data_IF_000957971795
#
_entry.id   IF_000957971795
#
_cell.length_a   1.000
_cell.length_b   1.000
_cell.length_c   1.000
_cell.angle_alpha   90.00
_cell.angle_beta   90.00
_cell.angle_gamma   90.00
#
_symmetry.space_group_name_H-M   'P 1'
#
loop_
_entity.id
_entity.type
_entity.pdbx_description
1 polymer ?
#
# COMPACT_ATOMS: atom_id res chain seq x y z
N UNK A 1 -5.59 -17.15 3.72
CA UNK A 1 -5.15 -16.18 4.33
C UNK A 1 -5.88 -14.68 4.64
N UNK A 2 -6.09 -14.66 5.81
CA UNK A 2 -6.50 -13.45 5.49
C UNK A 2 -5.44 -11.72 5.53
N UNK A 3 -5.86 -11.04 4.68
CA UNK A 3 -5.37 -9.60 4.42
C UNK A 3 -5.37 -8.74 4.80
N UNK A 4 -4.59 -7.42 4.41
CA UNK A 4 -4.70 -6.08 4.91
C UNK A 4 -4.95 -6.06 6.42
N UNK A 5 -6.12 -4.93 6.69
CA UNK A 5 -6.17 -4.82 8.31
C UNK A 5 -6.88 -6.01 9.08
N UNK A 6 -7.08 -7.35 8.02
CA UNK A 6 -7.84 -8.90 8.69
C UNK A 6 -6.24 -9.31 9.22
N UNK A 7 -4.76 -9.03 8.65
CA UNK A 7 -4.20 -9.99 8.82
C UNK A 7 -3.84 -9.48 10.20
N UNK A 8 -3.38 -10.90 11.40
CA UNK A 8 -3.19 -10.31 12.86
C UNK A 8 -1.66 -10.10 13.03
N UNK A 9 -0.96 -10.53 11.91
CA UNK A 9 0.47 -10.09 12.34
C UNK A 9 0.57 -8.83 11.64
N UNK A 10 -0.57 -8.09 10.76
CA UNK A 10 -0.69 -6.50 11.13
C UNK A 10 -1.26 -6.16 11.53
N UNK A 11 -2.06 -6.43 12.35
CA UNK A 11 -2.42 -5.83 13.66
C UNK A 11 -1.87 -5.65 14.82
N UNK A 12 -1.05 -6.75 14.92
CA UNK A 12 0.20 -7.18 16.08
C UNK A 12 1.44 -5.85 15.64
N UNK A 13 1.95 -6.06 14.71
CA UNK A 13 2.54 -4.98 14.93
C UNK A 13 2.37 -3.62 14.64
N UNK A 14 1.37 -3.00 14.49
CA UNK A 14 0.84 -1.79 14.24
C UNK A 14 0.67 -1.52 15.60
N UNK A 15 -0.28 -2.15 16.77
CA UNK A 15 -0.21 -2.39 18.37
C UNK A 15 1.65 -2.40 18.89
N UNK A 16 2.26 -2.99 18.51
CA UNK A 16 4.02 -2.96 19.25
C UNK A 16 4.34 -2.01 18.92
N UNK A 17 4.25 -1.24 18.05
CA UNK A 17 4.61 0.24 17.49
C UNK A 17 3.61 1.27 17.58
N UNK A 18 2.79 1.11 18.31
CA UNK A 18 2.05 2.40 18.65
C UNK A 18 1.27 2.98 17.45
N UNK A 19 1.06 2.20 16.43
CA UNK A 19 0.57 2.82 14.91
C UNK A 19 -0.81 2.52 15.34
N UNK A 20 -1.99 3.05 15.34
CA UNK A 20 -3.71 3.30 15.19
C UNK A 20 -3.49 2.16 13.50
N UNK A 21 -4.57 1.21 14.30
CA UNK A 21 -5.52 0.53 13.43
C UNK A 21 -6.44 1.25 12.15
N UNK A 22 -6.95 2.40 12.59
CA UNK A 22 -7.98 3.17 12.24
C UNK A 22 -7.47 3.65 10.53
N UNK A 23 -5.90 4.22 11.35
CA UNK A 23 -4.90 4.91 9.79
C UNK A 23 -4.70 3.69 8.68
N UNK A 24 -4.34 2.61 9.11
CA UNK A 24 -4.35 1.25 8.59
C UNK A 24 -5.65 0.84 7.78
N UNK A 25 -6.50 1.13 8.42
CA UNK A 25 -8.01 0.60 7.86
C UNK A 25 -8.05 1.76 6.88
N UNK A 26 -8.41 2.98 7.01
CA UNK A 26 -8.11 4.23 6.24
C UNK A 26 -7.37 3.95 4.90
N UNK A 27 -5.99 3.67 5.00
CA UNK A 27 -5.53 3.74 3.86
C UNK A 27 -5.34 2.48 3.12
N UNK A 28 -6.07 1.61 3.99
CA UNK A 28 -6.48 -0.04 3.02
C UNK A 28 -7.95 0.80 1.74
N UNK A 29 -8.71 1.37 2.61
CA UNK A 29 -10.27 1.29 1.98
C UNK A 29 -9.81 2.43 0.89
N UNK A 30 -8.82 3.53 0.61
CA UNK A 30 -8.40 4.65 0.08
C UNK A 30 -7.97 3.80 -1.14
N UNK A 31 -6.82 2.73 -1.10
CA UNK A 31 -6.23 2.58 -1.89
C UNK A 31 -7.01 1.12 -2.84
N UNK A 32 -8.31 0.68 -2.22
CA UNK A 32 -9.18 -0.34 -2.47
C UNK A 32 -9.91 0.12 -3.23
N UNK A 33 -10.44 1.98 -3.07
CA UNK A 33 -11.45 2.62 -4.49
C UNK A 33 -10.63 2.95 -5.29
N UNK A 34 -9.05 2.87 -5.88
CA UNK A 34 -8.12 3.05 -6.99
C UNK A 34 -8.61 2.07 -7.65
N UNK A 35 -8.97 2.43 -9.40
CA UNK A 35 -9.79 1.77 -10.20
C UNK A 35 -8.28 0.62 -10.70
N UNK A 36 -8.78 -0.74 -11.11
CA UNK A 36 -8.12 -1.65 -11.21
C UNK A 36 -7.37 -2.40 -10.15
N UNK A 37 -7.70 -1.54 -8.83
CA UNK A 37 -7.01 -2.60 -7.78
C UNK A 37 -7.83 -3.79 -7.19
N UNK A 38 -7.13 -4.63 -7.03
CA UNK A 38 -8.10 -5.86 -6.38
C UNK A 38 -7.97 -6.32 -5.06
N UNK A 39 -6.43 -6.12 -4.43
CA UNK A 39 -6.61 -6.31 -2.71
C UNK A 39 -5.22 -5.18 -2.33
N UNK A 40 -5.49 -5.43 -1.28
CA UNK A 40 -4.33 -4.22 -0.63
C UNK A 40 -3.88 -5.29 0.21
N UNK A 41 -2.91 -5.57 0.66
CA UNK A 41 -1.97 -5.99 2.20
C UNK A 41 -0.77 -4.99 2.63
N UNK A 42 -0.35 -5.72 3.56
CA UNK A 42 0.57 -5.05 4.51
C UNK A 42 1.84 -5.78 5.10
N UNK A 43 2.80 -5.09 5.32
CA UNK A 43 3.99 -5.88 5.71
C UNK A 43 4.41 -4.83 6.50
N UNK A 44 4.00 -4.70 7.99
CA UNK A 44 4.04 -3.98 9.27
C UNK A 44 5.36 -4.54 9.98
N UNK A 45 6.07 -4.97 9.73
CA UNK A 45 7.18 -5.35 10.34
C UNK A 45 8.27 -4.37 10.45
N UNK A 46 8.87 -3.98 9.03
CA UNK A 46 9.49 -2.18 9.26
C UNK A 46 8.69 -1.05 9.96
N UNK A 47 7.61 -1.15 10.98
CA UNK A 47 7.20 -0.05 11.20
C UNK A 47 8.31 0.07 12.24
N UNK A 48 9.34 -1.22 12.84
CA UNK A 48 10.56 -0.84 13.61
C UNK A 48 11.63 0.51 13.43
N UNK A 49 11.57 0.34 12.29
CA UNK A 49 12.08 1.43 11.45
C UNK A 49 11.28 2.74 10.65
N UNK A 50 10.36 2.63 11.36
CA UNK A 50 9.43 3.57 10.63
C UNK A 50 8.31 3.65 9.37
N UNK A 51 9.03 2.38 8.74
CA UNK A 51 8.54 2.27 7.36
C UNK A 51 7.31 1.40 7.37
N UNK A 52 6.37 1.44 6.34
CA UNK A 52 5.24 0.70 6.21
C UNK A 52 5.66 -0.04 4.71
N UNK A 53 5.34 -1.00 4.53
CA UNK A 53 5.38 -1.73 3.15
C UNK A 53 3.77 -1.91 2.68
N UNK A 54 3.27 -1.51 1.35
CA UNK A 54 2.21 -1.89 1.14
C UNK A 54 2.43 -2.69 -0.34
N UNK A 55 1.64 -3.51 -0.32
CA UNK A 55 1.39 -4.47 -1.37
C UNK A 55 0.04 -4.35 -2.06
N UNK A 56 0.01 -4.15 -3.12
CA UNK A 56 -1.67 -3.53 -3.84
C UNK A 56 -1.49 -4.47 -5.29
N UNK A 57 -2.55 -5.29 -5.46
CA UNK A 57 -2.48 -6.41 -6.77
C UNK A 57 -3.47 -5.59 -7.55
N UNK A 58 -3.30 -5.67 -8.61
CA UNK A 58 -3.86 -5.09 -10.04
C UNK A 58 -4.35 -6.00 -10.94
N UNK A 59 -5.52 -5.82 -11.49
CA UNK A 59 -5.68 -6.14 -12.74
C UNK A 59 -5.99 -4.94 -13.94
N UNK A 60 -4.72 -4.37 -14.55
CA UNK A 60 -5.26 -3.55 -15.35
C UNK A 60 -4.99 -4.53 -17.23
N UNK A 61 -5.91 -4.27 -17.97
CA UNK A 61 -5.68 -5.08 -19.31
C UNK A 61 -5.06 -4.77 -20.01
N UNK A 62 -4.14 -5.95 -20.01
CA UNK A 62 -2.70 -5.53 -21.03
C UNK A 62 -2.77 -5.79 -22.03
N UNK A 63 -4.13 -5.91 -23.15
CA UNK A 63 -4.72 -5.52 -24.16
C UNK A 63 -5.38 -3.47 -24.12
N UNK A 64 -5.18 -3.23 -23.27
CA UNK A 64 -5.90 -1.86 -23.56
C UNK A 64 -4.36 -1.26 -24.40
N UNK A 65 -4.95 -0.21 -25.28
CA UNK A 65 -4.16 0.74 -26.64
C UNK A 65 -3.23 1.89 -25.38
N UNK A 66 -3.50 2.11 -24.11
CA UNK A 66 -3.16 3.20 -23.42
C UNK A 66 -2.63 2.31 -21.84
N UNK A 67 -2.25 1.15 -22.09
CA UNK A 67 -1.49 -0.32 -20.87
C UNK A 67 -0.60 0.84 -20.13
N UNK A 68 0.65 1.10 -20.72
CA UNK A 68 1.24 2.23 -20.12
C UNK A 68 0.95 2.95 -19.19
N UNK A 69 0.45 3.61 -19.92
CA UNK A 69 -0.56 4.97 -19.16
C UNK A 69 -0.99 4.75 -17.78
N UNK A 70 -2.02 3.76 -18.02
CA UNK A 70 -2.84 3.06 -16.72
C UNK A 70 -2.02 2.69 -15.24
N UNK A 71 -1.16 1.77 -16.16
CA UNK A 71 -0.09 1.82 -15.14
C UNK A 71 0.86 2.76 -14.43
N UNK A 72 1.03 3.82 -15.32
CA UNK A 72 1.70 4.75 -14.57
C UNK A 72 0.92 5.59 -13.35
N UNK A 73 -0.48 5.67 -14.23
CA UNK A 73 -1.29 6.58 -13.25
C UNK A 73 -2.02 5.91 -11.97
N UNK A 74 -2.15 4.19 -11.97
CA UNK A 74 -2.17 3.62 -11.04
C UNK A 74 -0.92 4.03 -9.98
N UNK A 75 0.21 3.48 -9.97
CA UNK A 75 1.02 3.67 -9.44
C UNK A 75 0.86 5.50 -8.27
N UNK A 76 1.11 6.45 -9.73
CA UNK A 76 0.37 7.85 -9.08
C UNK A 76 -0.61 7.27 -8.36
N UNK A 77 -1.76 6.55 -8.23
CA UNK A 77 -3.06 7.32 -7.50
C UNK A 77 -2.50 6.38 -5.94
N UNK A 78 -2.04 5.36 -6.17
CA UNK A 78 -1.34 4.51 -4.78
C UNK A 78 -0.73 5.79 -4.25
N UNK A 79 0.25 6.02 -4.82
CA UNK A 79 1.12 7.34 -3.84
C UNK A 79 0.70 8.13 -3.86
N UNK A 80 -0.32 8.95 -4.02
CA UNK A 80 -1.14 10.06 -3.62
C UNK A 80 -1.54 9.28 -2.43
N UNK A 81 -2.76 8.27 -2.63
CA UNK A 81 -3.69 8.00 -1.57
C UNK A 81 -2.80 7.79 -0.26
N UNK A 82 -1.72 6.98 -0.39
CA UNK A 82 -0.61 7.03 0.97
C UNK A 82 -0.08 8.18 1.55
N UNK A 83 -0.19 9.62 0.27
CA UNK A 83 0.40 10.87 1.03
C UNK A 83 -0.94 11.40 1.89
N UNK A 84 -2.16 11.41 1.26
CA UNK A 84 -3.27 12.43 2.25
C UNK A 84 -3.41 11.31 3.21
N UNK A 85 -2.77 9.92 3.54
CA UNK A 85 -3.06 9.36 4.55
C UNK A 85 -1.37 10.11 5.70
N UNK A 86 -0.73 10.64 5.21
CA UNK A 86 0.56 10.84 5.87
C UNK A 86 1.60 10.51 5.65
N UNK A 87 1.88 9.29 4.69
CA UNK A 87 2.87 8.41 4.13
C UNK A 87 3.76 9.08 2.77
N UNK A 88 4.62 8.96 3.45
CA UNK A 88 6.18 9.85 2.48
C UNK A 88 6.14 8.23 1.64
N UNK A 89 6.65 8.87 0.17
CA UNK A 89 7.36 7.85 -0.84
C UNK A 89 8.91 8.00 -0.26
N UNK A 90 9.48 6.58 -0.51
CA UNK A 90 10.73 6.37 0.26
C UNK A 90 11.87 5.87 -1.37
N UNK A 91 12.93 6.57 -1.07
CA UNK A 91 13.89 6.61 -2.65
C UNK A 91 13.96 4.84 -3.38
N UNK A 92 13.04 3.84 -2.50
CA UNK A 92 13.50 2.65 -3.14
C UNK A 92 12.65 2.62 -4.18
N UNK A 93 12.77 1.25 -4.98
CA UNK A 93 12.16 1.17 -6.17
C UNK A 93 10.58 0.62 -6.21
N UNK A 94 9.80 0.59 -6.91
CA UNK A 94 8.48 0.53 -6.84
C UNK A 94 9.14 -1.36 -7.43
N UNK A 95 8.46 -1.98 -6.57
CA UNK A 95 8.78 -3.57 -7.27
C UNK A 95 7.49 -3.87 -8.19
N UNK A 96 7.44 -5.26 -9.18
CA UNK A 96 6.50 -5.45 -9.63
C UNK A 96 6.53 -7.02 -9.41
N UNK A 97 5.89 -7.51 -9.31
CA UNK A 97 6.10 -8.91 -9.14
C UNK A 97 4.58 -9.88 -9.92
N UNK A 98 4.27 -8.71 -11.01
CA UNK A 98 2.98 -9.35 -12.12
C UNK A 98 1.97 -9.75 -12.03
N UNK A 99 1.53 -9.62 -10.58
CA UNK A 99 0.14 -9.52 -10.23
C UNK A 99 -0.01 -8.24 -8.62
N UNK A 100 1.31 -7.67 -8.57
CA UNK A 100 1.07 -7.02 -7.13
C UNK A 100 2.66 -6.22 -7.40
N UNK A 101 2.34 -4.66 -6.87
CA UNK A 101 3.01 -3.74 -6.93
C UNK A 101 3.21 -3.43 -5.43
N UNK A 102 4.93 -3.85 -5.26
CA UNK A 102 5.34 -2.91 -3.58
C UNK A 102 5.72 -1.97 -3.50
N UNK A 103 5.25 -1.50 -2.56
CA UNK A 103 5.52 -0.25 -2.48
C UNK A 103 6.02 -0.02 -0.93
N UNK A 104 7.39 0.64 -0.55
CA UNK A 104 7.81 0.89 0.73
C UNK A 104 6.97 2.78 0.99
N UNK A 105 7.08 2.92 1.82
CA UNK A 105 6.86 4.02 2.18
C UNK A 105 7.63 4.93 3.83
N UNK A 106 7.55 6.16 3.99
CA UNK A 106 8.26 6.02 5.62
C UNK A 106 6.53 6.57 6.06
N UNK A 107 6.48 6.22 7.42
CA UNK A 107 5.27 6.20 8.21
C UNK A 107 6.19 6.96 9.29
N UNK A 108 7.13 7.88 9.32
CA UNK A 108 7.32 8.68 10.68
C UNK A 108 5.97 9.76 11.22
N UNK A 109 5.51 9.92 10.35
CA UNK A 109 4.21 10.99 11.09
C UNK A 109 3.25 10.10 11.31
N UNK A 110 2.98 9.04 11.66
CA UNK A 110 2.28 7.67 12.42
C UNK A 110 2.35 7.44 13.48
N UNK A 111 3.73 8.20 14.13
CA UNK A 111 4.40 7.94 15.71
C UNK A 111 4.47 9.08 16.42
#
# INVERSE_FOLDING_TARGET
MKRGTKNEFVVGYAKMFGVSIQKLEYLEQKILNIPYVTEVDFDAAPLEGKQLCVLVGYDIPVGATDYWILRRDFKRAVIKSAKECGLNRTEDLIEDYGEHFYFVFDASAWF
#
